data_IF_284465781956
#
_entry.id   IF_284465781956
#
_cell.length_a   1.000
_cell.length_b   1.000
_cell.length_c   1.000
_cell.angle_alpha   90.00
_cell.angle_beta   90.00
_cell.angle_gamma   90.00
#
_symmetry.space_group_name_H-M   'P 1'
#
loop_
_entity.id
_entity.type
_entity.pdbx_description
1 polymer ?
#
# COMPACT_ATOMS: atom_id res chain seq x y z
N UNK A 1 43.45 -3.08 10.28
CA UNK A 1 42.03 -4.02 10.89
C UNK A 1 41.13 -3.96 10.01
N UNK A 2 41.04 -5.34 9.20
CA UNK A 2 39.79 -5.08 8.16
C UNK A 2 38.53 -5.37 8.83
N UNK A 3 37.86 -4.61 8.30
CA UNK A 3 35.84 -4.74 9.04
C UNK A 3 35.67 -5.74 8.15
N UNK A 4 35.14 -6.77 8.88
CA UNK A 4 34.70 -7.73 8.19
C UNK A 4 32.98 -6.99 8.23
N UNK A 5 32.52 -6.65 6.94
CA UNK A 5 31.29 -7.04 6.18
C UNK A 5 30.43 -7.88 5.76
N UNK A 6 29.67 -7.96 6.79
CA UNK A 6 28.77 -9.20 6.13
C UNK A 6 27.78 -8.52 4.72
N UNK A 7 28.45 -9.26 3.39
CA UNK A 7 27.91 -8.63 2.18
C UNK A 7 26.22 -9.06 1.69
N UNK A 8 25.98 -10.43 3.23
CA UNK A 8 24.64 -10.60 2.71
C UNK A 8 23.70 -9.27 3.10
N UNK A 9 23.78 -8.67 4.58
CA UNK A 9 23.53 -8.02 5.46
C UNK A 9 23.24 -6.28 4.01
N UNK A 10 24.72 -6.16 3.25
CA UNK A 10 24.70 -5.01 2.67
C UNK A 10 23.67 -5.55 1.51
N UNK A 11 23.54 -6.44 0.87
CA UNK A 11 23.04 -6.96 -0.80
C UNK A 11 21.11 -6.69 -0.01
N UNK A 12 21.12 -7.28 1.06
CA UNK A 12 19.45 -6.88 1.59
C UNK A 12 19.30 -5.64 1.98
N UNK A 13 20.08 -4.67 2.35
CA UNK A 13 19.87 -3.15 2.54
C UNK A 13 19.76 -3.35 1.10
N UNK A 14 20.82 -3.19 -0.11
CA UNK A 14 20.32 -2.55 -1.40
C UNK A 14 19.05 -2.79 -2.30
N UNK A 15 18.60 -4.08 -1.95
CA UNK A 15 17.50 -4.59 -2.67
C UNK A 15 16.23 -3.86 -1.85
N UNK A 16 16.15 -3.82 -0.39
CA UNK A 16 15.22 -2.91 0.56
C UNK A 16 15.38 -1.54 -0.45
N UNK A 17 16.14 -0.55 -0.27
CA UNK A 17 16.22 0.71 -1.04
C UNK A 17 15.78 0.78 -2.25
N UNK A 18 16.38 -0.32 -3.33
CA UNK A 18 15.77 -0.25 -4.41
C UNK A 18 14.23 -0.29 -4.78
N UNK A 19 13.69 -1.10 -3.84
CA UNK A 19 11.77 -1.67 -3.44
C UNK A 19 11.51 -0.43 -2.83
N UNK A 20 11.66 0.26 -2.01
CA UNK A 20 11.01 1.88 -1.60
C UNK A 20 11.00 2.61 -2.59
N UNK A 21 12.36 2.96 -3.56
CA UNK A 21 12.13 3.82 -4.27
C UNK A 21 11.10 3.83 -5.24
N UNK A 22 11.16 2.24 -5.80
CA UNK A 22 10.05 1.98 -6.75
C UNK A 22 8.81 1.80 -6.73
N UNK A 23 8.64 1.72 -4.93
CA UNK A 23 7.16 2.01 -3.93
C UNK A 23 6.16 3.17 -4.13
N UNK A 24 7.50 4.21 -4.05
CA UNK A 24 7.60 5.53 -4.23
C UNK A 24 7.23 6.01 -5.26
N UNK A 25 7.75 5.72 -6.76
CA UNK A 25 6.95 5.89 -7.69
C UNK A 25 6.04 5.01 -8.12
N UNK A 26 6.03 4.43 -7.78
CA UNK A 26 4.19 3.58 -8.16
C UNK A 26 3.22 4.35 -6.70
N UNK A 27 3.43 4.78 -5.90
CA UNK A 27 2.88 5.67 -5.38
C UNK A 27 2.49 7.15 -5.88
N UNK A 28 3.40 7.90 -6.31
CA UNK A 28 3.07 9.07 -7.37
C UNK A 28 2.74 8.81 -8.97
N UNK A 29 3.51 7.54 -9.49
CA UNK A 29 2.45 7.03 -10.61
C UNK A 29 0.44 6.60 -10.70
N UNK A 30 0.83 5.66 -9.59
CA UNK A 30 -0.42 4.85 -9.24
C UNK A 30 -1.70 5.59 -8.65
N UNK A 31 -1.10 6.96 -7.81
CA UNK A 31 -1.51 7.84 -6.75
C UNK A 31 -2.53 7.21 -5.34
N UNK A 32 -2.45 5.83 -5.35
CA UNK A 32 -3.24 5.31 -3.85
C UNK A 32 -2.47 4.25 -3.79
N UNK A 33 -1.96 4.27 -2.46
CA UNK A 33 -1.81 3.42 -2.10
C UNK A 33 -2.90 1.57 -1.55
N UNK A 34 -2.18 0.83 -1.73
CA UNK A 34 -3.47 -0.45 -1.23
C UNK A 34 -4.01 -0.04 0.00
N UNK A 35 -3.62 0.59 1.47
CA UNK A 35 -4.47 0.90 2.66
C UNK A 35 -5.58 1.86 1.61
N UNK A 36 -5.01 3.05 1.33
CA UNK A 36 -6.29 4.33 0.62
C UNK A 36 -6.84 3.49 0.01
N UNK A 37 -6.56 2.95 -0.85
CA UNK A 37 -7.87 1.92 -1.85
C UNK A 37 -8.59 0.78 -0.80
N UNK A 38 -8.05 0.54 0.19
CA UNK A 38 -9.29 -0.27 0.82
C UNK A 38 -9.96 0.09 1.86
N UNK A 39 -9.42 1.95 2.40
CA UNK A 39 -10.18 2.81 3.04
C UNK A 39 -11.52 3.11 2.08
N UNK A 40 -11.35 3.38 0.94
CA UNK A 40 -12.23 4.03 0.11
C UNK A 40 -13.29 3.02 0.04
N UNK A 41 -12.90 1.69 -0.87
CA UNK A 41 -13.59 0.81 -0.18
C UNK A 41 -14.62 0.29 0.31
N UNK A 42 -14.02 0.48 1.49
CA UNK A 42 -15.06 -0.17 2.75
C UNK A 42 -15.86 1.34 3.32
N UNK A 43 -15.53 2.62 2.92
CA UNK A 43 -15.93 3.53 3.17
C UNK A 43 -17.51 3.18 1.76
N UNK A 44 -17.18 3.00 0.71
CA UNK A 44 -18.03 2.56 -0.44
C UNK A 44 -19.36 1.71 -0.05
N UNK A 45 -18.76 0.80 0.66
CA UNK A 45 -19.75 -0.45 0.83
C UNK A 45 -20.52 0.09 1.93
N UNK A 46 -19.65 0.80 3.22
CA UNK A 46 -20.86 1.23 4.03
C UNK A 46 -21.97 2.46 3.51
N UNK A 47 -21.35 2.96 2.51
CA UNK A 47 -22.41 3.72 1.95
C UNK A 47 -23.39 3.05 1.06
N UNK A 48 -23.05 1.63 0.34
CA UNK A 48 -24.20 0.87 0.04
C UNK A 48 -25.16 0.23 0.81
N UNK A 49 -24.55 -0.16 1.90
CA UNK A 49 -25.36 -0.49 2.83
C UNK A 49 -26.15 0.02 3.43
N UNK A 50 -26.05 1.31 4.10
CA UNK A 50 -26.81 2.28 4.13
C UNK A 50 -27.47 2.31 3.21
N UNK A 51 -27.46 2.84 2.45
CA UNK A 51 -28.37 3.28 1.09
C UNK A 51 -29.66 2.03 0.81
N UNK A 52 -29.18 0.60 0.47
CA UNK A 52 -29.62 -0.34 0.65
C UNK A 52 -30.53 -0.82 1.74
N UNK A 53 -30.30 -0.47 3.28
CA UNK A 53 -31.33 -0.11 4.40
C UNK A 53 -32.07 0.57 4.50
N UNK A 54 -31.89 1.69 3.68
CA UNK A 54 -32.66 3.05 3.30
C UNK A 54 -34.17 2.32 2.31
N UNK A 55 -33.79 1.64 1.09
CA UNK A 55 -34.53 1.37 0.49
C UNK A 55 -36.20 0.64 0.73
N UNK A 56 -37.18 1.64 1.12
CA UNK A 56 -38.09 0.08 0.78
C UNK A 56 -38.41 -0.11 0.03
N UNK A 57 -38.58 -1.28 0.01
CA UNK A 57 -38.74 -2.48 -1.32
C UNK A 57 -39.96 -2.41 -1.12
N UNK A 58 -40.97 -2.16 -2.29
CA UNK A 58 -42.14 -1.62 -2.78
C UNK A 58 -42.83 -3.03 -3.02
#
# INVERSE_FOLDING_TARGET
MSEIVNLNRFRKQKTRGAEKARADENAVKFGRTKTEKRRDKTAEEQMKTRHDDHKLDE
#
